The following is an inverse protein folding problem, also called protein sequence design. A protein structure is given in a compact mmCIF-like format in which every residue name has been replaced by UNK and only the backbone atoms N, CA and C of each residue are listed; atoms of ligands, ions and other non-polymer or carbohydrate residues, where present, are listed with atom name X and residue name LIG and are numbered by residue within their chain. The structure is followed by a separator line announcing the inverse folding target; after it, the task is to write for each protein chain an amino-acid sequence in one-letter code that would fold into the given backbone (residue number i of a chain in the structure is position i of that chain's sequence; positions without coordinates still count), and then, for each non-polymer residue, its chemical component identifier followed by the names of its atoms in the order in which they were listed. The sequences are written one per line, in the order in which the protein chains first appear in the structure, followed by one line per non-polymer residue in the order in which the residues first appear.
data_IF_208145724509
#
_entry.id   IF_208145724509
#
_cell.length_a   1.000
_cell.length_b   1.000
_cell.length_c   1.000
_cell.angle_alpha   90.00
_cell.angle_beta   90.00
_cell.angle_gamma   90.00
#
_symmetry.space_group_name_H-M   'P 1'
#
loop_
_entity.id
_entity.type
_entity.pdbx_description
1 polymer ?
#
# COMPACT_ATOMS: atom_id res chain seq x y z
N UNK A 1 -13.03 19.52 -1.38
CA UNK A 1 -12.97 20.99 -2.37
C UNK A 1 -12.50 20.83 -3.76
N UNK A 2 -12.79 21.46 -4.44
CA UNK A 2 -11.93 22.14 -5.81
C UNK A 2 -11.72 23.80 -5.41
N UNK A 3 -10.44 23.72 -6.13
CA UNK A 3 -10.09 25.35 -5.86
C UNK A 3 -10.10 25.47 -7.71
N UNK A 4 -10.16 26.88 -7.99
CA UNK A 4 -9.53 27.50 -9.14
C UNK A 4 -8.10 27.65 -9.63
N UNK A 5 -7.65 27.41 -10.72
CA UNK A 5 -6.74 27.42 -11.10
C UNK A 5 -6.29 28.71 -11.66
N UNK A 6 -5.11 29.17 -12.30
CA UNK A 6 -5.13 30.80 -12.69
C UNK A 6 -6.18 30.85 -14.07
N UNK A 7 -6.36 29.78 -14.90
CA UNK A 7 -7.36 30.02 -15.77
C UNK A 7 -8.92 29.76 -15.71
N UNK A 8 -8.95 29.56 -14.52
CA UNK A 8 -10.67 29.36 -13.52
C UNK A 8 -10.99 28.00 -13.85
N UNK A 9 -10.03 27.46 -14.05
CA UNK A 9 -10.59 25.56 -14.18
C UNK A 9 -10.58 24.94 -12.66
N UNK A 10 -11.90 24.03 -12.65
CA UNK A 10 -11.71 23.49 -10.99
C UNK A 10 -10.42 22.64 -11.20
N UNK A 11 -9.68 23.05 -9.96
CA UNK A 11 -8.14 21.78 -9.92
C UNK A 11 -8.97 21.20 -8.58
N UNK A 12 -8.63 20.08 -8.46
CA UNK A 12 -9.00 18.77 -7.26
C UNK A 12 -7.78 18.71 -6.44
N UNK A 13 -8.17 19.00 -4.89
CA UNK A 13 -7.17 18.96 -3.75
C UNK A 13 -6.33 17.52 -4.47
N UNK A 14 -5.04 17.96 -4.30
CA UNK A 14 -3.88 16.75 -4.65
C UNK A 14 -3.89 15.75 -3.33
N UNK A 15 -4.03 16.47 -2.26
CA UNK A 15 -3.73 15.82 -0.70
C UNK A 15 -4.73 14.29 -0.79
N UNK A 16 -3.64 13.31 -0.22
CA UNK A 16 -4.54 12.23 -0.41
C UNK A 16 -4.50 11.41 0.86
N UNK A 17 -5.43 11.11 1.64
CA UNK A 17 -5.71 10.39 3.00
C UNK A 17 -5.07 8.68 2.77
N UNK A 18 -5.57 8.21 1.87
CA UNK A 18 -5.15 6.73 0.94
C UNK A 18 -4.70 7.49 0.05
N UNK A 19 -3.98 6.45 -0.20
CA UNK A 19 -2.86 6.41 -1.73
C UNK A 19 -2.51 4.75 -2.07
N UNK A 20 -2.41 4.27 -3.18
CA UNK A 20 -1.52 3.08 -3.68
C UNK A 20 0.08 3.93 -4.63
N UNK A 21 0.73 3.39 -4.21
CA UNK A 21 2.38 3.84 -4.93
C UNK A 21 2.00 2.97 -5.83
N UNK A 22 2.34 3.50 -7.04
CA UNK A 22 3.01 2.95 -8.65
C UNK A 22 4.14 1.98 -8.20
N UNK A 23 4.13 0.58 -8.98
CA UNK A 23 5.63 -0.32 -8.49
C UNK A 23 6.33 0.25 -8.88
N UNK A 24 6.11 1.40 -10.68
CA UNK A 24 7.56 1.70 -11.44
C UNK A 24 7.88 3.12 -11.34
N UNK A 25 7.26 4.04 -10.76
CA UNK A 25 7.54 4.99 -10.27
C UNK A 25 7.32 5.82 -9.04
N UNK A 26 7.13 4.82 -8.36
CA UNK A 26 6.35 5.05 -7.05
C UNK A 26 5.33 6.44 -6.24
N UNK A 27 5.01 7.07 -7.85
CA UNK A 27 3.93 8.11 -7.55
C UNK A 27 2.69 7.30 -6.75
N UNK A 28 2.30 8.40 -5.64
CA UNK A 28 0.99 8.29 -5.24
C UNK A 28 -0.04 8.85 -6.19
N UNK A 29 -0.85 7.68 -6.10
CA UNK A 29 -2.02 7.25 -6.99
C UNK A 29 -3.58 7.71 -5.89
N UNK A 30 -4.59 7.76 -6.60
CA UNK A 30 -5.44 7.67 -5.97
C UNK A 30 -6.12 6.07 -6.16
N UNK A 31 -6.66 5.28 -4.59
CA UNK A 31 -6.72 3.76 -4.79
C UNK A 31 -7.63 3.56 -5.36
N UNK A 32 -8.47 4.22 -6.07
CA UNK A 32 -9.60 3.46 -7.36
C UNK A 32 -8.87 4.20 -8.89
N UNK A 33 -7.56 4.29 -8.77
CA UNK A 33 -7.10 4.67 -10.19
C UNK A 33 -6.57 3.32 -10.60
N UNK A 34 -6.34 3.06 -11.91
CA UNK A 34 -6.18 2.32 -12.89
C UNK A 34 -4.71 2.37 -13.28
N UNK A 35 -4.25 3.47 -13.68
CA UNK A 35 -3.12 4.15 -14.26
C UNK A 35 -2.73 4.62 -13.83
N UNK A 36 -1.26 5.04 -13.77
CA UNK A 36 -0.42 6.02 -12.78
C UNK A 36 -1.09 7.38 -13.62
N UNK A 37 -0.62 8.29 -12.72
CA UNK A 37 -1.42 9.57 -13.42
C UNK A 37 0.75 9.94 -13.88
N UNK A 38 1.52 9.92 -13.55
CA UNK A 38 3.23 10.19 -14.11
C UNK A 38 2.93 9.40 -14.99
N UNK A 39 3.17 7.58 -14.75
CA UNK A 39 3.70 7.15 -15.65
C UNK A 39 2.47 6.43 -16.62
N UNK A 40 1.30 6.48 -16.71
CA UNK A 40 0.60 5.78 -17.24
C UNK A 40 0.53 4.33 -17.42
N UNK A 41 1.66 3.84 -16.88
CA UNK A 41 1.63 2.23 -16.72
C UNK A 41 0.04 1.71 -15.51
N UNK A 42 0.38 0.33 -16.00
CA UNK A 42 -0.94 0.30 -15.32
C UNK A 42 -0.98 -0.13 -13.95
N UNK A 43 -1.40 0.24 -12.82
CA UNK A 43 -1.58 0.03 -11.40
C UNK A 43 -1.76 -1.23 -10.97
N UNK A 44 -1.12 -2.36 -10.69
CA UNK A 44 -1.66 -3.77 -10.72
C UNK A 44 -2.39 -3.77 -9.66
N UNK A 45 -3.62 -4.27 -9.38
CA UNK A 45 -4.60 -5.12 -8.82
C UNK A 45 -4.34 -5.77 -7.86
N UNK A 46 -4.07 -5.27 -6.54
CA UNK A 46 -4.41 -6.36 -4.92
C UNK A 46 -4.76 -7.88 -5.28
N UNK A 47 -5.96 -8.17 -6.23
CA UNK A 47 -5.88 -9.58 -6.32
C UNK A 47 -5.11 -10.17 -7.32
N UNK A 48 -4.42 -8.94 -8.05
CA UNK A 48 -3.91 -9.74 -8.79
C UNK A 48 -2.58 -10.36 -8.63
N UNK A 49 -1.80 -8.88 -7.37
CA UNK A 49 -1.33 -9.75 -7.10
C UNK A 49 -1.27 -10.52 -5.92
N UNK A 50 -2.04 -10.78 -4.93
CA UNK A 50 -3.04 -12.00 -4.82
C UNK A 50 -2.68 -13.34 -5.71
N UNK A 51 -3.09 -13.41 -6.41
CA UNK A 51 -3.44 -14.73 -7.89
C UNK A 51 -1.51 -14.76 -8.30
N UNK A 52 -0.55 -13.99 -8.21
CA UNK A 52 0.77 -14.06 -8.84
C UNK A 52 1.20 -14.50 -7.41
N UNK A 53 1.10 -13.79 -5.95
CA UNK A 53 1.60 -14.84 -4.78
C UNK A 53 1.60 -16.00 -4.88
N UNK A 54 0.02 -16.28 -4.89
CA UNK A 54 -0.14 -17.95 -4.72
C UNK A 54 0.59 -18.72 -5.82
N UNK A 55 0.73 -18.19 -7.28
CA UNK A 55 1.43 -18.90 -8.31
C UNK A 55 3.45 -19.24 -7.56
N UNK A 56 3.30 -18.44 -6.78
CA UNK A 56 5.05 -18.66 -6.35
C UNK A 56 4.92 -19.72 -5.36
N UNK A 57 5.78 -20.71 -5.61
CA UNK A 57 6.20 -21.07 -4.78
C UNK A 57 7.01 -21.58 -3.42
N UNK A 58 6.78 -21.30 -2.56
CA UNK A 58 7.37 -20.43 -1.17
C UNK A 58 7.00 -19.05 -0.87
N UNK A 59 5.83 -18.47 -1.46
CA UNK A 59 5.06 -17.22 -0.92
C UNK A 59 4.14 -17.51 0.38
N UNK A 60 4.40 -17.40 1.31
CA UNK A 60 3.31 -16.76 2.48
C UNK A 60 2.20 -16.14 2.28
N UNK A 61 0.90 -16.79 2.40
CA UNK A 61 -0.45 -15.49 2.27
C UNK A 61 -0.72 -15.67 3.59
N UNK A 62 -1.17 -14.61 4.27
CA UNK A 62 -1.73 -15.01 5.47
C UNK A 62 -2.65 -13.74 5.42
N UNK A 63 -4.13 -14.56 5.37
CA UNK A 63 -5.64 -13.64 5.77
C UNK A 63 -5.10 -12.93 7.04
N UNK A 64 -4.84 -12.08 7.30
CA UNK A 64 -4.37 -11.14 9.05
C UNK A 64 -6.13 -11.17 9.78
N UNK A 65 -5.90 -11.76 11.07
CA UNK A 65 -6.92 -11.87 11.90
C UNK A 65 -6.38 -11.27 12.75
N UNK A 66 -5.10 -10.60 13.51
CA UNK A 66 -4.47 -9.89 14.15
C UNK A 66 -3.50 -9.90 14.33
N UNK A 67 -2.86 -8.87 15.37
CA UNK A 67 -1.32 -8.13 15.15
C UNK A 67 -1.04 -7.90 16.39
N UNK A 68 0.47 -8.58 16.65
CA UNK A 68 1.04 -7.84 18.14
C UNK A 68 2.59 -6.66 17.92
N UNK A 69 2.44 -6.08 18.38
CA UNK A 69 3.58 -5.24 18.47
C UNK A 69 4.26 -5.45 19.76
N UNK A 70 5.79 -5.36 19.46
CA UNK A 70 6.69 -6.04 20.28
C UNK A 70 7.74 -4.78 20.60
N UNK A 71 8.19 -4.06 21.21
CA UNK A 71 9.31 -2.89 21.28
C UNK A 71 10.08 -3.71 22.22
N UNK A 72 11.73 -2.96 21.85
CA UNK A 72 12.79 -3.60 22.40
C UNK A 72 14.31 -3.26 22.05
N UNK A 73 15.40 -2.83 22.90
CA UNK A 73 16.38 -2.01 22.68
C UNK A 73 17.37 -3.26 22.68
N UNK A 74 18.26 -2.60 21.93
CA UNK A 74 19.83 -3.30 21.90
C UNK A 74 21.11 -2.07 21.36
N UNK A 75 22.27 -2.33 21.43
CA UNK A 75 23.05 -1.81 21.02
C UNK A 75 23.24 -1.09 20.07
N UNK A 76 22.50 -0.77 19.09
CA UNK A 76 22.07 -0.04 18.33
C UNK A 76 20.82 0.36 17.98
N UNK A 77 20.43 0.56 19.15
CA UNK A 77 19.26 1.27 19.63
C UNK A 77 17.94 0.22 19.71
N UNK A 78 16.73 1.52 19.72
CA UNK A 78 15.66 0.79 20.02
C UNK A 78 14.63 0.09 18.23
N UNK A 79 14.11 -0.84 18.28
CA UNK A 79 13.61 -1.43 17.54
C UNK A 79 12.12 -2.08 17.70
N UNK A 80 11.20 -2.00 16.68
CA UNK A 80 9.43 -2.53 16.64
C UNK A 80 9.39 -3.66 16.04
N UNK A 81 9.17 -5.01 16.68
CA UNK A 81 8.59 -6.01 15.97
C UNK A 81 7.60 -6.25 16.04
N UNK A 82 6.45 -6.40 14.46
CA UNK A 82 5.31 -6.57 14.38
C UNK A 82 5.17 -7.77 14.19
N UNK A 83 4.23 -8.69 14.54
CA UNK A 83 3.74 -10.00 14.27
C UNK A 83 2.49 -10.21 13.72
N UNK A 84 2.13 -10.85 12.71
CA UNK A 84 1.12 -10.95 12.07
C UNK A 84 0.41 -12.08 12.84
N UNK A 85 -0.95 -12.55 12.72
CA UNK A 85 -1.23 -13.71 12.62
C UNK A 85 -2.61 -14.25 12.44
N UNK A 86 -2.99 -15.16 11.48
CA UNK A 86 -4.26 -15.66 11.03
C UNK A 86 -5.35 -15.56 11.31
N UNK A 87 -6.48 -15.73 10.87
CA UNK A 87 -7.88 -15.95 11.82
C UNK A 87 -7.91 -17.74 12.78
N UNK A 88 -6.98 -18.05 12.60
CA UNK A 88 -6.69 -19.46 13.64
C UNK A 88 -5.49 -19.14 14.63
N UNK A 89 -5.18 -17.96 14.63
CA UNK A 89 -3.58 -17.77 15.51
C UNK A 89 -2.44 -18.04 15.31
N UNK A 90 -2.40 -18.71 13.99
CA UNK A 90 -1.24 -19.41 13.37
C UNK A 90 -0.12 -17.78 12.61
N UNK A 91 1.07 -17.98 12.73
CA UNK A 91 2.38 -17.12 12.20
C UNK A 91 3.01 -17.37 11.07
#
# INVERSE_FOLDING_TARGET
GWELDEQGQKKQCDYRFRFKLCPHCNEENDIAARRCVHCNEILVDPDDMLKAALKLKGALILRCGGMQLLSGQDEKGEWLKINYYDEEGTS
#
